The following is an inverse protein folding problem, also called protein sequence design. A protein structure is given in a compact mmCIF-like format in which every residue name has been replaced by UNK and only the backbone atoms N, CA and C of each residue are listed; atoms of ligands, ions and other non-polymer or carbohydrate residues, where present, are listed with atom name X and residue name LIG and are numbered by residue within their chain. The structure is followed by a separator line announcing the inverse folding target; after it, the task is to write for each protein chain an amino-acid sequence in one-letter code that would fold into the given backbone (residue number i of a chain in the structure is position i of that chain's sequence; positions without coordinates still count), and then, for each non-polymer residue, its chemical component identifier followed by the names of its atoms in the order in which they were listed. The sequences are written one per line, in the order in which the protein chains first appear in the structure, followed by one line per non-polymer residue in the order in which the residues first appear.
data_IF_268997532294
#
_entry.id   IF_268997532294
#
_cell.length_a   1.000
_cell.length_b   1.000
_cell.length_c   1.000
_cell.angle_alpha   90.00
_cell.angle_beta   90.00
_cell.angle_gamma   90.00
#
_symmetry.space_group_name_H-M   'P 1'
#
loop_
_entity.id
_entity.type
_entity.pdbx_description
1 polymer ?
#
# COMPACT_ATOMS: atom_id res chain seq x y z
N UNK A 1 16.86 -10.89 -9.20
CA UNK A 1 15.42 -10.06 -9.41
C UNK A 1 15.49 -9.04 -7.87
N UNK A 2 15.92 -9.69 -6.91
CA UNK A 2 16.53 -8.71 -5.18
C UNK A 2 17.46 -8.11 -5.58
N UNK A 3 18.54 -8.35 -6.34
CA UNK A 3 19.64 -7.48 -6.71
C UNK A 3 19.05 -6.45 -6.96
N UNK A 4 18.14 -5.97 -8.13
CA UNK A 4 17.72 -5.10 -9.29
C UNK A 4 17.07 -3.90 -8.27
N UNK A 5 16.17 -4.62 -6.80
CA UNK A 5 15.75 -3.92 -5.36
C UNK A 5 16.80 -2.91 -4.91
N UNK A 6 17.73 -3.54 -4.67
CA UNK A 6 18.71 -2.87 -3.77
C UNK A 6 20.14 -2.15 -4.47
N UNK A 7 19.44 -1.94 -5.88
CA UNK A 7 20.66 -0.92 -6.91
C UNK A 7 20.34 0.04 -6.73
N UNK A 8 21.79 1.08 -6.91
CA UNK A 8 21.31 2.54 -7.15
C UNK A 8 21.07 2.83 -8.43
N UNK A 9 20.49 1.79 -9.20
CA UNK A 9 19.75 2.32 -10.54
C UNK A 9 18.44 2.29 -10.99
N UNK A 10 18.11 3.74 -10.97
CA UNK A 10 16.50 3.79 -11.31
C UNK A 10 16.18 2.48 -12.25
N UNK A 11 16.96 2.34 -13.06
CA UNK A 11 16.03 1.00 -14.02
C UNK A 11 16.39 0.02 -13.70
N UNK A 12 17.11 -0.45 -12.73
CA UNK A 12 17.31 -2.06 -12.63
C UNK A 12 16.75 -2.21 -11.26
N UNK A 13 15.86 -0.75 -10.75
CA UNK A 13 14.67 -0.86 -9.57
C UNK A 13 14.08 -0.65 -10.04
N UNK A 14 13.40 0.05 -10.92
CA UNK A 14 11.48 -0.39 -11.94
C UNK A 14 12.05 -1.52 -12.30
N UNK A 15 12.68 -2.10 -13.06
CA UNK A 15 12.86 -3.77 -13.93
C UNK A 15 12.60 -4.68 -12.41
N UNK A 16 12.87 -4.55 -11.52
CA UNK A 16 12.96 -5.34 -10.32
C UNK A 16 11.19 -5.45 -9.91
N UNK A 17 11.27 -4.42 -9.33
CA UNK A 17 9.92 -4.29 -8.64
C UNK A 17 8.65 -4.57 -9.36
N UNK A 18 8.56 -3.84 -10.77
CA UNK A 18 7.64 -4.49 -11.64
C UNK A 18 7.45 -5.75 -11.61
N UNK A 19 8.75 -6.87 -11.86
CA UNK A 19 8.65 -8.19 -11.73
C UNK A 19 7.88 -8.85 -10.27
N UNK A 20 8.17 -8.01 -8.87
CA UNK A 20 7.83 -8.13 -7.67
C UNK A 20 5.74 -7.96 -8.11
N UNK A 21 5.66 -6.74 -8.76
CA UNK A 21 4.15 -6.52 -8.74
C UNK A 21 3.22 -7.96 -9.48
N UNK A 22 4.21 -8.43 -10.57
CA UNK A 22 3.87 -9.68 -11.33
C UNK A 22 3.28 -10.54 -10.30
N UNK A 23 4.60 -10.90 -9.68
CA UNK A 23 4.21 -12.18 -9.28
C UNK A 23 3.58 -12.09 -7.90
N UNK A 24 2.60 -11.12 -7.46
CA UNK A 24 2.52 -10.48 -6.04
C UNK A 24 1.28 -10.89 -6.41
N UNK A 25 0.80 -10.40 -7.98
CA UNK A 25 -0.54 -10.07 -8.44
C UNK A 25 -1.24 -11.79 -9.28
N UNK A 26 -0.39 -12.74 -9.18
CA UNK A 26 -1.06 -13.99 -9.39
C UNK A 26 -2.12 -14.27 -8.74
N UNK A 27 -3.51 -14.67 -9.47
CA UNK A 27 -4.69 -14.67 -8.68
C UNK A 27 -4.59 -16.08 -7.84
N UNK A 28 -3.70 -16.97 -8.17
CA UNK A 28 -3.31 -18.49 -7.12
C UNK A 28 -1.94 -18.55 -6.29
N UNK A 29 -2.41 -18.97 -5.30
CA UNK A 29 -1.61 -18.46 -4.04
C UNK A 29 -0.05 -17.99 -4.43
N UNK A 30 -0.26 -16.57 -4.69
CA UNK A 30 0.95 -15.46 -5.09
C UNK A 30 2.19 -15.87 -4.12
N UNK A 31 3.47 -15.73 -3.88
CA UNK A 31 4.07 -16.53 -3.05
C UNK A 31 4.78 -14.68 -2.00
N UNK A 32 3.79 -14.85 -1.69
CA UNK A 32 3.74 -13.62 -0.99
C UNK A 32 4.97 -13.84 0.28
N UNK A 33 4.67 -14.38 1.26
CA UNK A 33 6.09 -15.18 2.16
C UNK A 33 7.27 -15.03 1.68
N UNK A 34 7.73 -15.77 1.02
CA UNK A 34 8.78 -15.43 0.17
C UNK A 34 9.07 -14.41 -0.19
N UNK A 35 8.62 -13.64 -0.87
CA UNK A 35 8.42 -11.60 -0.91
C UNK A 35 9.17 -11.07 0.33
N UNK A 36 8.16 -11.65 1.43
CA UNK A 36 9.06 -10.60 2.63
C UNK A 36 9.77 -11.65 2.66
N UNK A 37 10.48 -12.89 2.81
CA UNK A 37 11.56 -13.65 3.68
C UNK A 37 12.77 -12.54 2.88
N UNK A 38 12.42 -12.33 1.35
CA UNK A 38 13.82 -11.48 1.05
C UNK A 38 13.81 -10.93 1.05
N UNK A 39 13.45 -9.67 2.26
CA UNK A 39 14.24 -8.58 2.78
C UNK A 39 13.61 -7.30 2.13
N UNK A 40 12.69 -7.67 1.49
CA UNK A 40 12.77 -5.78 -0.17
C UNK A 40 11.46 -5.37 0.39
N UNK A 41 10.68 -5.56 1.52
CA UNK A 41 9.63 -4.78 1.88
C UNK A 41 9.75 -3.39 2.68
N UNK A 42 11.22 -3.41 3.30
CA UNK A 42 11.54 -1.92 3.49
C UNK A 42 12.38 -1.19 2.27
N UNK A 43 12.94 -1.38 1.33
CA UNK A 43 13.23 -1.21 -0.22
C UNK A 43 11.54 -0.25 -0.76
N UNK A 44 10.77 -1.18 -0.68
CA UNK A 44 9.57 -0.75 -1.43
C UNK A 44 8.81 0.26 -0.63
N UNK A 45 9.37 0.54 0.97
CA UNK A 45 8.17 1.31 1.41
C UNK A 45 9.50 2.68 1.20
N UNK A 46 10.64 2.91 1.23
CA UNK A 46 11.68 3.44 0.67
C UNK A 46 11.51 4.03 -0.98
N UNK A 47 10.85 3.14 -1.35
CA UNK A 47 10.41 3.92 -3.19
C UNK A 47 9.47 4.24 -3.24
N UNK A 48 8.40 4.84 -1.91
CA UNK A 48 6.91 5.39 -1.90
C UNK A 48 7.89 6.91 -1.90
N UNK A 49 8.83 6.46 -0.95
CA UNK A 49 8.80 8.43 -0.85
C UNK A 49 9.71 9.01 -1.74
N UNK A 50 10.21 8.41 -2.61
CA UNK A 50 10.76 8.93 -4.23
C UNK A 50 10.08 9.81 -4.80
N UNK A 51 10.66 11.02 -5.54
CA UNK A 51 9.56 11.55 -6.76
C UNK A 51 9.61 10.56 -7.69
N UNK A 52 10.02 9.88 -7.99
CA UNK A 52 9.57 9.18 -9.19
C UNK A 52 8.11 7.99 -9.52
N UNK A 53 7.08 8.72 -10.06
CA UNK A 53 5.87 7.97 -10.01
C UNK A 53 5.81 6.98 -10.41
N UNK A 54 6.41 6.59 -11.31
CA UNK A 54 6.52 5.07 -12.06
C UNK A 54 6.77 4.02 -10.75
N UNK A 55 7.95 4.24 -10.10
CA UNK A 55 8.61 3.20 -9.10
C UNK A 55 7.75 3.49 -7.85
N UNK A 56 7.22 4.99 -7.15
CA UNK A 56 6.05 4.85 -6.23
C UNK A 56 4.89 3.99 -6.44
N UNK A 57 4.91 4.23 -8.27
CA UNK A 57 3.06 3.60 -8.26
C UNK A 57 3.16 1.86 -8.05
N UNK A 58 4.69 1.35 -8.95
CA UNK A 58 4.89 -0.04 -8.61
C UNK A 58 5.40 -0.70 -7.20
N UNK A 59 5.91 0.11 -6.41
CA UNK A 59 6.13 0.21 -4.91
C UNK A 59 4.62 0.27 -4.21
N UNK A 60 3.84 1.17 -4.53
CA UNK A 60 2.93 1.12 -3.40
C UNK A 60 1.70 -0.26 -4.07
N UNK A 61 1.59 -0.89 -5.61
CA UNK A 61 0.88 -1.44 -5.88
C UNK A 61 1.28 -3.25 -5.69
N UNK A 62 2.80 -3.48 -4.95
CA UNK A 62 3.41 -4.68 -4.90
C UNK A 62 2.85 -4.71 -3.12
N UNK A 63 2.98 -3.85 -2.37
CA UNK A 63 2.77 -3.53 -0.86
C UNK A 63 0.77 -3.62 -0.63
N UNK A 64 0.26 -3.24 -1.71
CA UNK A 64 -1.20 -3.18 -1.16
C UNK A 64 -1.24 -4.87 -1.46
N UNK A 65 -0.95 -5.94 -2.79
CA UNK A 65 -1.09 -7.09 -2.95
C UNK A 65 -0.14 -7.97 -1.34
N UNK A 66 0.74 -6.90 -1.08
CA UNK A 66 0.97 -7.86 0.65
C UNK A 66 0.18 -7.43 1.31
N UNK A 67 -0.63 -6.63 1.47
CA UNK A 67 -1.68 -6.19 2.18
C UNK A 67 -2.89 -6.70 2.31
N UNK A 68 -3.13 -7.74 1.00
CA UNK A 68 -4.42 -8.68 0.79
C UNK A 68 -4.39 -9.73 1.62
N UNK A 69 -2.82 -10.37 1.71
CA UNK A 69 -2.45 -11.25 2.41
C UNK A 69 -3.10 -11.60 3.74
N UNK A 70 -2.08 -12.06 4.31
CA UNK A 70 -2.47 -12.49 6.12
C UNK A 70 -2.33 -11.43 6.97
N UNK A 71 -2.43 -11.53 8.54
CA UNK A 71 -2.48 -10.52 9.21
C UNK A 71 -0.86 -10.46 9.97
N UNK A 72 0.16 -11.62 9.63
CA UNK A 72 1.49 -11.44 9.64
C UNK A 72 2.56 -10.50 8.65
N UNK A 73 1.43 -10.52 6.84
CA UNK A 73 1.79 -9.98 6.04
C UNK A 73 1.64 -8.53 6.59
N UNK A 74 0.23 -8.12 7.02
CA UNK A 74 -0.21 -6.86 7.19
C UNK A 74 0.67 -6.41 8.39
N UNK A 75 1.03 -7.20 9.44
CA UNK A 75 2.08 -6.47 10.13
C UNK A 75 3.74 -6.28 9.88
N UNK A 76 3.32 -7.43 8.92
CA UNK A 76 5.18 -6.85 7.95
C UNK A 76 5.18 -5.45 7.38
N UNK A 77 4.24 -4.94 6.94
CA UNK A 77 4.16 -3.68 6.27
C UNK A 77 4.01 -2.83 7.40
N UNK A 78 3.34 -2.76 8.42
CA UNK A 78 3.63 -1.80 9.85
C UNK A 78 4.65 -1.87 10.43
N UNK A 79 5.28 -2.55 10.69
CA UNK A 79 6.59 -2.63 11.30
C UNK A 79 7.57 -1.81 10.23
N UNK A 80 7.60 -2.24 8.99
CA UNK A 80 8.39 -2.05 7.74
C UNK A 80 7.82 -0.06 7.52
N UNK A 81 7.15 0.76 8.84
CA UNK A 81 6.91 1.99 8.23
C UNK A 81 6.19 2.25 7.40
N UNK A 82 5.48 1.69 6.58
CA UNK A 82 4.91 1.61 5.22
C UNK A 82 3.41 2.31 5.50
N UNK A 83 2.61 2.99 6.43
CA UNK A 83 1.32 3.11 6.68
C UNK A 83 1.67 4.64 6.93
N UNK A 84 2.78 5.42 7.18
CA UNK A 84 2.52 6.59 7.23
C UNK A 84 3.12 7.22 5.75
N UNK A 85 3.67 6.59 5.22
CA UNK A 85 4.03 6.82 3.49
C UNK A 85 2.71 6.79 2.75
N UNK A 86 1.52 5.57 2.77
CA UNK A 86 0.75 5.35 2.63
C UNK A 86 -0.44 6.60 2.72
N UNK A 87 -0.09 7.29 3.74
CA UNK A 87 -1.10 8.40 4.40
C UNK A 87 -0.19 9.83 3.42
N UNK A 88 0.93 10.07 3.44
CA UNK A 88 1.74 10.97 2.90
C UNK A 88 1.06 10.67 1.48
N UNK A 89 1.37 9.51 0.41
CA UNK A 89 0.39 9.22 -1.00
C UNK A 89 -0.86 9.61 -1.66
N UNK A 90 -1.49 9.79 -0.25
CA UNK A 90 -2.85 10.65 -0.53
C UNK A 90 -2.98 11.73 -1.27
N UNK A 91 -2.15 12.51 -0.72
CA UNK A 91 -1.50 13.82 -1.20
C UNK A 91 -0.78 13.76 -2.59
N UNK A 92 -0.59 12.80 -3.27
CA UNK A 92 0.07 12.55 -4.57
C UNK A 92 -0.48 13.92 -5.89
N UNK A 93 0.27 14.28 -7.07
CA UNK A 93 -0.45 14.74 -7.85
C UNK A 93 -0.73 13.50 -8.89
N UNK A 94 -0.14 12.45 -8.84
CA UNK A 94 -0.51 11.33 -9.91
C UNK A 94 -1.84 10.58 -9.03
N UNK A 95 -2.96 10.43 -9.69
CA UNK A 95 -4.40 9.73 -9.23
C UNK A 95 -3.99 8.10 -9.32
N UNK A 96 -3.24 7.36 -9.87
CA UNK A 96 -2.83 6.40 -9.70
C UNK A 96 -2.01 5.70 -8.56
N UNK A 97 -1.66 6.92 -8.03
CA UNK A 97 -0.37 6.56 -6.78
C UNK A 97 -1.31 6.56 -5.68
N UNK A 98 -2.43 7.83 -5.77
CA UNK A 98 -3.04 7.77 -4.13
C UNK A 98 -3.95 6.60 -4.33
N UNK A 99 -4.77 6.47 -5.10
CA UNK A 99 -5.59 5.52 -5.41
C UNK A 99 -4.67 3.62 -4.88
N UNK A 100 -4.06 3.56 -5.11
CA UNK A 100 -2.79 2.31 -4.90
C UNK A 100 -2.94 2.29 -2.99
N UNK A 101 -2.67 3.93 -2.72
CA UNK A 101 -2.39 4.04 -1.45
C UNK A 101 -3.77 3.91 -0.22
N UNK A 102 -4.74 4.50 -0.93
CA UNK A 102 -6.39 4.29 -0.40
C UNK A 102 -6.80 2.48 -0.24
N UNK A 103 -6.30 2.35 -1.15
CA UNK A 103 -6.64 1.04 -0.76
C UNK A 103 -6.08 -0.24 -0.04
N UNK A 104 -4.60 -0.34 -0.73
CA UNK A 104 -3.70 -0.54 1.16
C UNK A 104 -4.22 0.03 1.86
N UNK A 105 -4.22 1.09 2.38
CA UNK A 105 -5.00 1.63 4.20
C UNK A 105 -6.39 0.95 4.08
N UNK A 106 -6.89 0.66 3.03
CA UNK A 106 -8.45 -0.50 3.11
C UNK A 106 -8.00 -1.68 3.24
N UNK A 107 -6.77 -2.13 2.99
CA UNK A 107 -6.45 -3.35 2.96
C UNK A 107 -6.08 -3.78 4.95
N UNK A 108 -5.22 -2.81 5.14
CA UNK A 108 -4.74 -2.68 6.07
C UNK A 108 -5.98 -2.83 7.53
N UNK A 109 -7.10 -1.48 7.07
CA UNK A 109 -7.97 -1.88 7.47
C UNK A 109 -9.06 -2.67 7.68
N UNK A 110 -8.84 -3.16 7.20
CA UNK A 110 -9.53 -4.56 6.89
C UNK A 110 -9.25 -5.79 7.57
N UNK A 111 -8.09 -5.89 7.91
CA UNK A 111 -7.61 -7.45 8.64
C UNK A 111 -7.95 -7.31 10.14
N UNK A 112 -7.61 -6.21 10.97
CA UNK A 112 -7.50 -6.24 12.32
C UNK A 112 -8.35 -4.95 13.15
N UNK A 113 -8.98 -4.83 13.91
CA UNK A 113 -9.57 -3.44 15.03
C UNK A 113 -8.10 -2.69 15.54
N UNK A 114 -7.30 -3.57 15.79
CA UNK A 114 -5.70 -3.15 16.08
C UNK A 114 -5.32 -2.29 15.13
N UNK A 115 -5.20 -2.83 13.64
CA UNK A 115 -4.71 -2.80 12.34
C UNK A 115 -5.06 -1.03 11.96
N UNK A 116 -6.90 -1.66 12.16
CA UNK A 116 -7.97 -0.12 11.86
C UNK A 116 -7.38 0.94 13.22
N UNK A 117 -7.41 0.87 14.31
CA UNK A 117 -7.11 2.03 15.38
C UNK A 117 -5.89 2.04 14.77
N UNK A 118 -4.55 1.40 14.70
CA UNK A 118 -3.42 2.31 14.19
C UNK A 118 -3.34 3.29 13.14
N UNK A 119 -4.47 3.10 12.09
CA UNK A 119 -4.35 3.97 11.13
C UNK A 119 -4.97 5.28 11.55
N UNK A 120 -5.72 5.21 12.35
CA UNK A 120 -6.96 6.44 12.96
C UNK A 120 -6.00 7.10 13.84
N UNK A 121 -5.24 6.07 14.40
CA UNK A 121 -4.29 6.99 14.89
C UNK A 121 -2.95 7.75 14.56
N UNK A 122 -2.49 7.06 13.32
CA UNK A 122 -1.89 8.17 12.45
C UNK A 122 -2.45 8.91 11.59
N UNK A 123 -3.70 9.12 11.57
CA UNK A 123 -4.36 10.10 10.76
C UNK A 123 -4.69 10.06 9.55
N UNK A 124 -4.61 8.79 9.14
CA UNK A 124 -5.20 7.86 8.06
C UNK A 124 -7.00 9.33 7.67
N UNK A 125 -7.62 8.97 8.79
CA UNK A 125 -8.97 9.51 8.42
C UNK A 125 -9.60 10.74 7.46
N UNK A 126 -8.36 11.56 7.90
CA UNK A 126 -8.45 13.39 7.28
C UNK A 126 -8.02 13.31 5.72
N UNK A 127 -7.31 12.38 5.16
CA UNK A 127 -6.77 12.50 3.98
C UNK A 127 -8.06 11.63 2.86
N UNK A 128 -8.46 10.55 3.89
CA UNK A 128 -9.56 9.86 3.21
C UNK A 128 -10.96 10.33 2.94
N UNK A 129 -11.30 11.20 4.01
CA UNK A 129 -12.09 12.23 3.87
C UNK A 129 -12.41 13.22 3.02
N UNK A 130 -11.02 13.71 2.59
CA UNK A 130 -10.39 14.68 1.44
C UNK A 130 -10.88 14.16 0.24
N UNK A 131 -10.51 12.86 -0.28
CA UNK A 131 -10.70 12.14 -1.33
C UNK A 131 -11.71 12.04 -1.72
N UNK A 132 -12.82 11.99 -1.22
CA UNK A 132 -14.55 11.80 -0.96
C UNK A 132 -15.05 13.51 -1.19
N UNK A 133 -13.85 14.27 -0.74
CA UNK A 133 -14.94 15.46 -1.22
C UNK A 133 -14.55 16.30 -2.55
N UNK A 134 -13.63 15.61 -3.26
CA UNK A 134 -13.26 16.25 -4.56
C UNK A 134 -14.07 15.64 -5.42
N UNK A 135 -14.43 16.35 -6.55
CA UNK A 135 -15.09 15.43 -8.03
C UNK A 135 -13.69 14.49 -8.81
N UNK A 136 -13.82 13.46 -8.13
CA UNK A 136 -13.04 11.99 -8.31
C UNK A 136 -14.15 11.19 -9.89
N UNK A 137 -13.25 10.10 -10.06
CA UNK A 137 -13.78 9.56 -11.09
C UNK A 137 -14.70 8.15 -9.72
N UNK A 138 -15.50 7.78 -10.97
CA UNK A 138 -16.66 6.86 -9.61
C UNK A 138 -15.60 5.44 -9.21
N UNK A 139 -14.82 5.49 -10.03
CA UNK A 139 -13.96 3.84 -9.33
C UNK A 139 -12.86 4.35 -8.41
N UNK A 140 -12.64 5.54 -8.16
CA UNK A 140 -11.90 6.63 -6.68
C UNK A 140 -13.19 6.35 -5.62
N UNK A 141 -14.18 6.86 -5.81
CA UNK A 141 -15.07 7.29 -5.10
C UNK A 141 -15.49 5.90 -4.12
N UNK A 142 -15.58 4.28 -4.77
CA UNK A 142 -15.81 3.14 -4.70
C UNK A 142 -14.82 2.45 -3.47
N UNK A 143 -13.41 2.98 -4.08
CA UNK A 143 -12.20 2.42 -3.02
C UNK A 143 -12.08 2.93 -2.24
N UNK A 144 -12.26 4.63 -1.84
CA UNK A 144 -12.13 5.52 -0.73
C UNK A 144 -13.55 5.72 0.05
N UNK A 145 -14.81 5.01 -0.37
CA UNK A 145 -15.60 4.70 0.38
C UNK A 145 -15.92 3.15 1.15
N UNK A 146 -14.92 2.07 0.49
CA UNK A 146 -14.68 1.22 0.82
C UNK A 146 -14.13 0.97 2.24
N UNK A 147 -12.71 1.85 1.65
CA UNK A 147 -11.40 2.03 3.14
C UNK A 147 -12.32 2.59 4.08
N UNK A 148 -13.31 3.63 3.82
CA UNK A 148 -13.93 4.50 5.32
C UNK A 148 -14.72 3.47 5.85
N UNK A 149 -15.31 2.30 4.89
CA UNK A 149 -16.05 1.59 5.57
C UNK A 149 -15.37 0.80 6.87
N UNK A 150 -14.18 0.41 6.17
CA UNK A 150 -13.51 -0.72 7.24
C UNK A 150 -12.96 0.20 8.16
N UNK A 151 -12.59 1.45 8.08
CA UNK A 151 -11.97 2.20 9.39
C UNK A 151 -13.57 2.55 10.15
N UNK A 152 -14.45 1.94 9.93
CA UNK A 152 -15.62 1.90 10.63
C UNK A 152 -16.47 0.63 10.89
N UNK A 153 -15.46 -0.39 10.65
CA UNK A 153 -15.80 -2.03 10.58
C UNK A 153 -15.16 -2.15 11.90
N UNK A 154 -16.13 -3.39 12.71
CA UNK A 154 -15.75 -4.10 13.79
C UNK A 154 -16.34 -3.42 15.05
N UNK A 155 -17.23 -4.22 15.97
CA UNK A 155 -17.82 -3.90 17.36
C UNK A 155 -16.67 -3.16 18.13
N UNK A 156 -17.41 -1.91 18.69
CA UNK A 156 -16.70 -1.84 19.70
C UNK A 156 -16.65 -2.96 20.96
N UNK A 157 -15.17 -3.21 21.92
CA UNK A 157 -15.16 -3.98 22.58
C UNK A 157 -16.57 -3.44 23.95
#
# INVERSE_FOLDING_TARGET
MIDGVFSHCLQQQLVAITKFCKVLSTERNPPTERVIECGVVPCFVEFLKTGHSMLQFEAAWALTNIAFGSSEYTQALINAQAVSEFINLLSSAVPDIWEQAVWALGNIAGDSFQCRDYLLQHGALQPVLTLLSKEHELSVLRTATWTLSNFCRGKSP
#
